data_IF_583302878858
#
_entry.id   IF_583302878858
#
_cell.length_a   1.000
_cell.length_b   1.000
_cell.length_c   1.000
_cell.angle_alpha   90.00
_cell.angle_beta   90.00
_cell.angle_gamma   90.00
#
_symmetry.space_group_name_H-M   'P 1'
#
loop_
_entity.id
_entity.type
_entity.pdbx_description
1 polymer ?
#
# COMPACT_ATOMS: atom_id res chain seq x y z
N UNK A 1 -22.55 -0.02 7.98
CA UNK A 1 -21.87 1.01 8.74
C UNK A 1 -20.27 0.78 8.24
N UNK A 2 -19.50 1.82 7.73
CA UNK A 2 -18.21 1.90 7.38
C UNK A 2 -17.35 2.03 8.62
N UNK A 3 -17.11 0.14 9.21
CA UNK A 3 -16.24 0.09 10.76
C UNK A 3 -15.20 0.97 10.51
N UNK A 4 -14.27 0.72 9.81
CA UNK A 4 -13.22 1.31 9.36
C UNK A 4 -13.06 2.89 9.71
N UNK A 5 -14.17 3.64 9.56
CA UNK A 5 -14.12 5.35 9.84
C UNK A 5 -14.25 5.58 11.28
N UNK A 6 -14.66 4.51 11.90
CA UNK A 6 -14.42 4.89 13.31
C UNK A 6 -13.21 4.31 13.62
N UNK A 7 -12.47 4.10 13.46
CA UNK A 7 -10.59 3.39 13.65
C UNK A 7 -9.79 4.72 13.41
N UNK A 8 -10.17 5.16 11.94
CA UNK A 8 -9.34 6.14 11.09
C UNK A 8 -9.67 7.36 12.08
N UNK A 9 -10.84 7.89 12.76
CA UNK A 9 -11.34 8.83 13.71
C UNK A 9 -11.05 8.60 14.97
N UNK A 10 -10.58 7.40 15.41
CA UNK A 10 -9.92 7.53 16.63
C UNK A 10 -8.28 7.46 16.48
N UNK A 11 -7.94 7.71 15.48
CA UNK A 11 -6.34 7.91 15.36
C UNK A 11 -5.99 9.55 15.66
N UNK A 12 -6.23 9.60 16.98
CA UNK A 12 -5.56 11.52 17.36
C UNK A 12 -4.73 11.91 17.18
N UNK A 13 -3.42 11.05 16.80
CA UNK A 13 -2.00 11.55 16.41
C UNK A 13 -2.01 11.60 14.71
N UNK A 14 -2.84 11.06 14.28
CA UNK A 14 -3.00 11.48 12.68
C UNK A 14 -3.68 13.02 12.21
N UNK A 15 -4.49 13.92 13.02
CA UNK A 15 -4.80 14.82 12.78
C UNK A 15 -4.33 16.08 12.63
N UNK A 16 -3.03 15.91 13.02
CA UNK A 16 -2.50 17.13 11.88
C UNK A 16 -1.92 16.97 10.77
N UNK A 17 -2.04 16.02 10.23
CA UNK A 17 -1.87 15.25 8.61
C UNK A 17 -3.16 15.43 7.06
N UNK A 18 -4.26 16.11 8.21
CA UNK A 18 -5.66 16.70 7.25
C UNK A 18 -6.03 15.33 6.19
N UNK A 19 -5.81 15.89 5.09
CA UNK A 19 -6.39 14.36 4.24
C UNK A 19 -5.45 13.47 3.73
N UNK A 20 -4.28 13.73 4.24
CA UNK A 20 -3.20 12.88 4.45
C UNK A 20 -2.93 11.64 5.15
N UNK A 21 -3.47 11.78 5.97
CA UNK A 21 -4.01 10.99 7.46
C UNK A 21 -4.58 9.49 6.53
N UNK A 22 -5.36 9.92 5.91
CA UNK A 22 -6.03 8.45 5.43
C UNK A 22 -5.28 7.51 4.35
N UNK A 23 -4.21 8.32 4.04
CA UNK A 23 -3.49 7.27 3.00
C UNK A 23 -2.24 6.94 4.45
N UNK A 24 -1.49 7.57 5.05
CA UNK A 24 -1.03 6.82 6.17
C UNK A 24 -1.69 5.98 6.69
N UNK A 25 -3.34 6.15 7.30
CA UNK A 25 -4.25 5.24 7.37
C UNK A 25 -4.04 3.77 6.13
N UNK A 26 -4.25 3.91 5.23
CA UNK A 26 -4.34 3.03 4.13
C UNK A 26 -2.96 2.46 4.27
N UNK A 27 -2.06 3.48 4.46
CA UNK A 27 -0.51 2.44 4.61
C UNK A 27 -0.55 1.32 5.56
N UNK A 28 -1.01 1.91 7.21
CA UNK A 28 -1.16 0.64 8.41
C UNK A 28 -2.00 -0.17 7.98
N UNK A 29 -3.47 -0.17 7.13
CA UNK A 29 -4.09 -1.49 7.02
C UNK A 29 -3.26 -2.13 5.63
N UNK A 30 -2.59 -1.58 4.79
CA UNK A 30 -2.13 -3.04 3.83
C UNK A 30 -1.05 -3.04 4.42
N UNK A 31 -0.14 -2.88 5.14
CA UNK A 31 1.31 -3.10 5.43
C UNK A 31 1.67 -3.86 6.61
N UNK A 32 0.76 -3.24 6.99
CA UNK A 32 0.25 -3.55 9.09
C UNK A 32 1.90 -2.96 9.58
N UNK A 33 1.45 -1.38 9.30
CA UNK A 33 2.57 -0.76 10.05
C UNK A 33 2.19 -0.08 11.00
N UNK A 34 2.87 0.25 12.28
CA UNK A 34 2.24 0.58 13.96
C UNK A 34 2.51 1.64 14.14
N UNK A 35 3.35 2.52 13.58
CA UNK A 35 3.98 3.81 14.46
C UNK A 35 3.82 4.67 13.01
N UNK A 36 2.22 4.86 12.47
CA UNK A 36 2.43 5.71 11.90
C UNK A 36 2.53 7.11 11.98
N UNK A 37 2.87 7.55 13.03
CA UNK A 37 3.05 9.14 12.98
C UNK A 37 4.53 9.47 12.65
N UNK A 38 5.45 8.06 12.90
CA UNK A 38 6.93 8.40 12.55
C UNK A 38 7.22 8.28 11.22
N UNK A 39 6.25 7.77 10.21
CA UNK A 39 6.13 7.36 9.10
C UNK A 39 5.77 8.45 8.26
N UNK A 40 5.15 9.09 8.99
CA UNK A 40 4.20 10.53 8.23
C UNK A 40 5.02 11.61 8.39
N UNK A 41 6.30 11.89 8.78
CA UNK A 41 7.21 12.53 8.59
C UNK A 41 7.79 12.36 7.59
N UNK A 42 8.13 10.79 7.15
CA UNK A 42 9.36 10.96 6.06
C UNK A 42 7.93 10.48 4.78
N UNK A 43 7.35 10.08 5.48
CA UNK A 43 6.34 9.44 4.03
C UNK A 43 5.15 10.82 3.53
N UNK A 44 4.97 11.55 4.23
CA UNK A 44 4.00 12.59 3.42
C UNK A 44 4.54 14.18 2.92
N UNK A 45 4.62 14.77 1.57
CA UNK A 45 5.33 15.62 1.46
C UNK A 45 4.35 16.76 1.41
N UNK A 46 3.28 16.88 2.27
CA UNK A 46 3.06 18.38 2.20
C UNK A 46 3.09 19.43 2.44
N UNK A 47 2.53 20.41 1.43
CA UNK A 47 2.37 22.18 1.43
C UNK A 47 2.40 22.50 0.06
N UNK A 48 2.56 24.03 0.05
CA UNK A 48 2.49 24.33 -1.48
C UNK A 48 3.73 23.95 -1.98
N UNK A 49 3.64 23.44 -3.46
CA UNK A 49 4.69 23.12 -4.23
C UNK A 49 4.97 21.40 -3.92
N UNK A 50 4.07 20.69 -3.38
CA UNK A 50 3.81 19.08 -3.26
C UNK A 50 3.61 18.34 -4.92
N UNK A 51 3.33 19.41 -6.09
CA UNK A 51 3.15 18.43 -7.07
C UNK A 51 2.02 17.76 -7.27
N UNK A 52 1.34 17.75 -6.32
CA UNK A 52 -0.28 16.48 -6.87
C UNK A 52 0.27 15.14 -6.08
N UNK A 53 1.89 15.55 -4.83
CA UNK A 53 1.98 13.71 -4.32
C UNK A 53 1.38 14.45 -2.53
N UNK A 54 1.03 13.66 -2.50
CA UNK A 54 0.72 13.87 -1.15
C UNK A 54 0.99 12.41 -0.12
N UNK A 55 2.12 11.50 -0.83
CA UNK A 55 2.25 10.45 -0.33
C UNK A 55 3.41 9.77 -0.97
N UNK A 56 4.65 9.34 -0.73
CA UNK A 56 5.51 8.72 -1.27
C UNK A 56 6.22 8.01 0.03
N UNK A 57 6.21 7.10 0.09
CA UNK A 57 6.56 6.30 1.00
C UNK A 57 7.55 4.89 0.31
N UNK A 58 8.80 4.58 1.18
CA UNK A 58 9.73 3.87 0.80
C UNK A 58 10.17 2.58 1.76
N UNK A 59 9.98 1.77 1.13
CA UNK A 59 10.51 0.17 2.37
C UNK A 59 11.29 -0.72 1.60
N UNK A 60 12.64 -0.03 1.86
CA UNK A 60 13.44 -0.78 1.01
C UNK A 60 13.91 -2.43 1.85
N UNK A 61 13.76 -2.82 2.86
CA UNK A 61 13.69 -4.27 3.67
C UNK A 61 12.39 -4.85 2.81
N UNK A 62 11.28 -4.72 2.79
CA UNK A 62 10.27 -5.32 1.83
C UNK A 62 9.80 -4.84 0.57
N UNK A 63 11.49 -4.21 0.14
CA UNK A 63 11.89 -4.07 -1.73
C UNK A 63 10.31 -3.62 -2.66
N UNK A 64 9.59 -2.05 -1.50
CA UNK A 64 8.84 -1.60 -1.86
C UNK A 64 8.95 -0.33 -2.35
N UNK A 65 8.34 0.95 -3.15
CA UNK A 65 7.79 2.20 -2.43
C UNK A 65 6.22 1.94 -2.77
N UNK A 66 5.28 3.24 -2.37
CA UNK A 66 4.01 3.76 -2.55
C UNK A 66 4.08 5.26 -2.89
N UNK A 67 3.33 5.36 -3.98
CA UNK A 67 3.69 6.70 -4.27
C UNK A 67 1.96 7.14 -4.68
N UNK A 68 1.02 8.46 -4.18
CA UNK A 68 -0.13 8.58 -3.88
C UNK A 68 -0.71 9.90 -3.43
N UNK A 69 -1.76 10.03 -4.28
CA UNK A 69 -2.66 11.38 -4.03
C UNK A 69 -3.92 10.90 -2.82
N UNK A 70 -3.98 11.71 -2.05
CA UNK A 70 -4.87 11.58 -0.77
C UNK A 70 -6.36 12.90 -1.48
N UNK A 71 -7.10 11.97 -0.73
CA UNK A 71 -8.67 13.07 -0.96
C UNK A 71 -9.61 12.63 0.14
N UNK A 72 -9.98 14.23 0.95
CA UNK A 72 -11.16 13.40 2.29
C UNK A 72 -12.42 14.49 1.55
N UNK A 73 -13.55 13.63 1.16
CA UNK A 73 -14.61 14.26 1.48
C UNK A 73 -15.64 14.44 2.92
N UNK A 74 -16.04 15.54 3.08
CA UNK A 74 -16.85 15.92 4.26
C UNK A 74 -18.26 15.41 3.77
N UNK A 75 -18.61 15.25 2.65
CA UNK A 75 -19.66 15.10 2.00
C UNK A 75 -19.98 13.76 1.46
N UNK A 76 -21.37 13.33 1.38
CA UNK A 76 -21.43 12.02 0.38
C UNK A 76 -21.34 12.21 -0.98
N UNK A 77 -20.65 11.71 -1.63
CA UNK A 77 -20.69 11.31 -3.37
C UNK A 77 -20.44 10.54 -3.81
N UNK A 78 -21.00 9.94 -5.14
CA UNK A 78 -20.87 8.70 -5.92
C UNK A 78 -20.00 8.56 -6.20
N UNK A 79 -18.93 9.06 -6.44
CA UNK A 79 -17.61 9.02 -6.79
C UNK A 79 -16.29 9.82 -6.17
N UNK A 80 -15.05 9.86 -5.91
CA UNK A 80 -14.06 10.53 -5.96
C UNK A 80 -13.95 11.45 -7.37
N UNK A 81 -13.11 12.67 -7.14
CA UNK A 81 -12.83 13.85 -8.37
C UNK A 81 -11.51 12.61 -8.99
N UNK A 82 -12.29 12.02 -10.23
CA UNK A 82 -10.67 11.66 -11.18
C UNK A 82 -9.79 12.48 -11.70
N UNK A 83 -9.69 13.81 -11.61
CA UNK A 83 -8.73 14.29 -12.30
C UNK A 83 -7.93 14.56 -11.19
N UNK A 84 -8.05 14.41 -9.68
CA UNK A 84 -7.08 13.57 -8.88
C UNK A 84 -6.15 12.57 -9.12
N UNK A 85 -7.13 11.81 -9.31
CA UNK A 85 -6.29 10.31 -10.13
C UNK A 85 -5.05 10.21 -11.09
N UNK A 86 -5.35 11.23 -11.95
CA UNK A 86 -4.89 11.88 -12.81
C UNK A 86 -3.75 13.00 -12.98
N UNK A 87 -3.72 13.59 -12.06
CA UNK A 87 -2.95 14.85 -11.09
C UNK A 87 -1.31 14.09 -11.03
N UNK A 88 -1.62 12.75 -10.43
CA UNK A 88 -0.55 11.63 -10.46
C UNK A 88 0.81 11.56 -11.43
N UNK A 89 0.26 11.65 -12.68
CA UNK A 89 0.74 11.37 -13.79
C UNK A 89 2.04 12.66 -13.67
N UNK A 90 1.49 13.88 -12.82
CA UNK A 90 2.47 15.02 -12.98
C UNK A 90 3.35 14.34 -11.53
N UNK A 91 3.09 14.25 -10.48
CA UNK A 91 3.74 13.72 -9.56
C UNK A 91 5.18 12.58 -9.99
N UNK A 92 4.98 11.75 -10.65
CA UNK A 92 5.52 10.36 -11.11
C UNK A 92 6.58 11.51 -11.98
N UNK A 93 6.09 12.57 -12.80
CA UNK A 93 7.35 12.65 -13.78
C UNK A 93 7.94 13.48 -12.82
N UNK A 94 7.61 14.49 -12.01
CA UNK A 94 8.97 15.14 -10.68
C UNK A 94 9.78 14.08 -10.65
N UNK A 95 8.84 13.36 -9.61
CA UNK A 95 9.60 11.82 -8.95
C UNK A 95 10.41 11.16 -9.96
N UNK A 96 9.98 10.58 -10.71
CA UNK A 96 11.26 10.13 -11.56
C UNK A 96 12.20 10.65 -12.38
N UNK A 97 11.47 11.31 -13.07
CA UNK A 97 12.41 12.03 -14.73
C UNK A 97 12.96 13.46 -14.39
N UNK A 98 12.04 14.19 -13.76
CA UNK A 98 12.52 15.67 -14.17
C UNK A 98 14.34 15.75 -13.59
N UNK A 99 15.14 16.58 -13.58
CA UNK A 99 16.55 16.63 -13.04
C UNK A 99 16.27 17.24 -11.68
N UNK A 100 17.24 16.80 -10.51
CA UNK A 100 16.94 16.78 -9.49
C UNK A 100 17.24 18.14 -8.77
N UNK A 101 17.54 18.69 -9.47
CA UNK A 101 17.78 20.54 -9.00
C UNK A 101 16.66 21.05 -9.59
N UNK A 102 16.11 20.84 -10.46
CA UNK A 102 14.64 21.75 -10.80
C UNK A 102 13.45 20.95 -10.12
N UNK A 103 13.63 19.92 -9.11
CA UNK A 103 13.01 19.32 -8.36
C UNK A 103 12.61 20.34 -6.69
N UNK A 104 11.25 20.42 -6.44
CA UNK A 104 10.81 21.41 -5.34
C UNK A 104 11.71 20.55 -4.08
N UNK A 105 12.16 21.70 -3.32
CA UNK A 105 12.80 21.30 -1.79
C UNK A 105 11.64 20.20 -0.98
N UNK A 106 10.74 20.66 -1.39
CA UNK A 106 9.51 19.78 -1.16
C UNK A 106 9.54 17.94 -1.04
N UNK A 107 9.84 17.52 -2.29
CA UNK A 107 9.94 16.42 -2.72
C UNK A 107 10.98 16.24 -3.40
N UNK A 108 12.26 16.77 -2.95
CA UNK A 108 13.25 16.23 -3.65
C UNK A 108 14.15 15.43 -2.62
N UNK A 109 13.94 15.52 -1.44
CA UNK A 109 14.62 14.51 -0.61
C UNK A 109 13.81 13.06 -1.31
N UNK A 110 12.31 12.93 -1.04
CA UNK A 110 11.92 11.77 -1.63
C UNK A 110 11.55 11.24 -3.50
N UNK A 111 12.22 12.19 -3.99
CA UNK A 111 12.97 12.40 -5.29
C UNK A 111 14.23 11.53 -5.10
N UNK A 112 15.39 11.87 -4.93
CA UNK A 112 16.28 11.44 -4.52
C UNK A 112 16.27 10.00 -4.03
N UNK A 113 15.86 9.81 -2.79
CA UNK A 113 15.78 8.53 -2.00
C UNK A 113 15.22 7.36 -2.88
N UNK A 114 13.90 7.64 -3.65
CA UNK A 114 13.18 6.69 -4.35
C UNK A 114 14.19 6.02 -5.64
N UNK A 115 14.84 7.03 -6.42
CA UNK A 115 15.67 7.14 -7.38
C UNK A 115 16.86 6.23 -7.05
N UNK A 116 17.68 6.46 -5.92
CA UNK A 116 18.87 5.83 -5.34
C UNK A 116 18.34 4.08 -4.82
N UNK A 117 17.01 4.14 -4.47
CA UNK A 117 16.60 2.74 -3.86
C UNK A 117 15.99 2.05 -5.17
N UNK A 118 16.00 2.52 -6.46
CA UNK A 118 15.41 2.08 -7.71
C UNK A 118 16.84 1.98 -8.25
N UNK A 119 18.06 2.42 -8.25
CA UNK A 119 19.27 2.23 -8.60
C UNK A 119 19.61 1.12 -7.80
N UNK A 120 19.97 1.15 -6.92
CA UNK A 120 20.39 0.00 -5.96
C UNK A 120 19.27 -1.34 -5.94
N UNK A 121 18.44 -1.16 -6.49
CA UNK A 121 17.68 -2.65 -7.01
C UNK A 121 17.00 -2.84 -5.32
N UNK A 122 17.01 -2.37 -4.31
CA UNK A 122 16.47 -2.35 -3.17
C UNK A 122 14.91 -1.61 -3.20
N UNK A 123 14.03 -1.44 -4.15
CA UNK A 123 13.00 -1.37 -4.90
C UNK A 123 12.57 -2.19 -5.67
N UNK A 124 11.52 -2.80 -5.91
CA UNK A 124 11.36 -4.18 -7.14
C UNK A 124 9.76 -3.55 -7.33
N UNK A 125 9.29 -3.48 -6.35
CA UNK A 125 7.54 -2.54 -6.70
C UNK A 125 7.16 -1.29 -6.45
N UNK A 126 6.26 -0.82 -7.28
CA UNK A 126 5.99 0.41 -6.77
C UNK A 126 4.43 0.52 -7.21
N UNK A 127 4.07 0.91 -6.12
CA UNK A 127 2.50 1.13 -6.14
C UNK A 127 1.90 2.03 -6.04
N UNK A 128 0.67 2.67 -7.37
CA UNK A 128 0.37 3.86 -7.53
C UNK A 128 -0.70 3.95 -6.70
N UNK A 129 -1.34 4.80 -5.47
CA UNK A 129 -2.59 4.79 -5.09
C UNK A 129 -3.26 6.39 -5.15
N UNK A 130 -4.49 6.08 -5.59
CA UNK A 130 -5.49 7.31 -4.81
C UNK A 130 -6.17 6.38 -4.33
N UNK A 131 -6.12 7.46 -2.79
CA UNK A 131 -6.47 7.23 -1.50
C UNK A 131 -7.73 8.23 -1.50
N UNK A 132 -9.43 8.01 -1.01
CA UNK A 132 -10.02 8.59 -1.10
C UNK A 132 -11.36 8.14 0.04
N UNK A 133 -12.50 8.37 1.26
CA UNK A 133 -13.38 7.74 1.69
C UNK A 133 -14.74 7.60 1.03
N UNK A 134 -14.49 7.97 -0.55
CA UNK A 134 -15.73 7.82 -1.18
C UNK A 134 -15.53 6.36 -1.68
N UNK A 135 -16.72 5.98 -2.28
CA UNK A 135 -17.07 4.77 -3.41
C UNK A 135 -16.07 4.70 -4.69
N UNK A 136 -15.55 3.43 -4.69
CA UNK A 136 -14.97 3.25 -5.58
C UNK A 136 -15.38 3.78 -7.08
N UNK A 137 -14.68 4.24 -8.35
CA UNK A 137 -15.40 3.96 -9.64
C UNK A 137 -14.36 3.45 -11.05
N UNK A 138 -14.86 3.37 -12.17
CA UNK A 138 -14.46 2.58 -13.12
C UNK A 138 -13.70 3.72 -13.74
N UNK A 139 -14.43 5.61 -13.66
CA UNK A 139 -13.67 6.37 -14.06
C UNK A 139 -12.34 6.90 -13.41
N UNK A 140 -12.02 6.42 -12.17
CA UNK A 140 -10.58 6.67 -11.26
C UNK A 140 -9.73 5.58 -11.85
N UNK A 141 -10.09 4.45 -11.40
CA UNK A 141 -9.13 3.05 -11.60
C UNK A 141 -9.08 3.18 -13.30
N UNK A 142 -10.00 4.12 -14.03
CA UNK A 142 -9.18 4.08 -15.98
C UNK A 142 -8.06 5.30 -15.57
N UNK A 143 -8.31 5.73 -15.00
CA UNK A 143 -6.81 7.16 -14.98
C UNK A 143 -5.86 6.35 -14.13
N UNK A 144 -6.14 5.60 -13.30
CA UNK A 144 -4.81 4.80 -12.35
C UNK A 144 -4.36 4.30 -13.09
N UNK A 145 -4.94 3.38 -14.46
CA UNK A 145 -4.49 2.78 -15.16
C UNK A 145 -3.43 3.47 -16.14
N UNK A 146 -4.00 4.76 -16.38
CA UNK A 146 -3.09 5.07 -18.10
C UNK A 146 -1.52 5.94 -16.53
N UNK A 147 -1.96 6.38 -15.19
CA UNK A 147 -0.40 6.59 -14.28
C UNK A 147 0.36 5.40 -14.51
N UNK A 148 -0.09 4.16 -14.69
CA UNK A 148 0.90 2.74 -14.08
C UNK A 148 1.36 2.44 -15.92
N UNK A 149 0.79 3.04 -16.47
CA UNK A 149 1.36 2.95 -18.41
C UNK A 149 2.54 4.02 -18.29
N UNK A 150 2.31 5.44 -17.47
CA UNK A 150 2.74 6.45 -17.65
C UNK A 150 4.56 6.43 -16.79
N UNK A 151 3.95 5.94 -15.61
CA UNK A 151 5.14 5.10 -14.49
C UNK A 151 6.07 4.03 -15.31
N UNK A 152 5.32 2.87 -15.31
CA UNK A 152 6.20 1.69 -16.61
C UNK A 152 6.71 2.56 -17.37
N UNK A 153 6.81 3.56 -18.35
CA UNK A 153 7.50 3.79 -19.41
C UNK A 153 8.84 4.81 -18.78
N UNK A 154 8.54 5.79 -18.13
CA UNK A 154 9.22 6.67 -17.38
C UNK A 154 10.55 5.41 -16.93
N UNK A 155 9.84 4.83 -16.12
CA UNK A 155 10.95 3.30 -15.50
C UNK A 155 11.70 3.30 -16.37
N UNK A 156 11.48 2.22 -17.62
CA UNK A 156 12.31 1.84 -18.33
C UNK A 156 12.52 2.99 -19.69
N UNK A 157 12.42 4.13 -19.64
CA UNK A 157 13.13 4.80 -19.89
C UNK A 157 14.31 5.74 -19.24
N UNK A 158 14.20 5.67 -17.99
CA UNK A 158 15.21 6.36 -17.03
C UNK A 158 16.50 5.69 -16.28
N UNK A 159 15.66 4.25 -16.31
CA UNK A 159 16.68 3.14 -15.73
C UNK A 159 16.80 1.55 -16.57
N UNK A 160 17.27 1.88 -17.80
CA UNK A 160 16.99 0.65 -18.47
C UNK A 160 18.08 -0.53 -18.01
N UNK A 161 17.40 -1.29 -18.33
CA UNK A 161 17.92 -3.05 -17.46
C UNK A 161 17.17 -3.34 -16.27
N UNK A 162 16.90 -2.31 -15.47
CA UNK A 162 16.01 -2.30 -14.04
C UNK A 162 14.90 -2.67 -14.22
N UNK A 163 14.14 -3.92 -13.97
CA UNK A 163 13.04 -4.34 -13.84
C UNK A 163 12.20 -4.18 -12.53
N UNK A 164 11.55 -2.99 -12.62
CA UNK A 164 10.54 -2.23 -11.49
C UNK A 164 9.06 -3.06 -11.83
N UNK A 165 8.13 -3.44 -11.23
CA UNK A 165 6.67 -4.15 -11.43
C UNK A 165 6.26 -3.04 -10.61
N UNK A 166 5.21 -2.13 -11.45
CA UNK A 166 4.64 -1.63 -11.20
C UNK A 166 2.83 -1.67 -11.16
N UNK A 167 2.33 -1.61 -9.89
CA UNK A 167 0.87 -1.60 -9.75
C UNK A 167 0.34 -0.49 -9.36
N UNK A 168 -0.87 -0.22 -10.09
CA UNK A 168 -2.39 0.78 -9.25
C UNK A 168 -3.44 0.69 -8.63
N UNK A 169 -3.62 1.03 -7.53
CA UNK A 169 -4.95 0.83 -6.82
C UNK A 169 -5.84 1.87 -6.26
N UNK A 170 -7.10 1.97 -6.50
CA UNK A 170 -7.75 3.14 -6.09
C UNK A 170 -8.61 2.70 -4.51
N UNK A 171 -8.12 3.34 -3.76
CA UNK A 171 -8.31 2.46 -2.24
C UNK A 171 -9.54 3.63 -1.87
N UNK A 172 -10.73 3.31 -2.24
CA UNK A 172 -11.60 3.89 -1.54
C UNK A 172 -12.54 3.40 -0.59
N UNK A 173 -13.94 3.66 -0.28
CA UNK A 173 -14.25 3.25 0.96
C UNK A 173 -14.35 1.28 1.12
N UNK A 174 -14.41 0.91 -0.23
CA UNK A 174 -14.54 -0.85 -0.11
C UNK A 174 -13.23 -1.49 0.09
N UNK A 175 -12.54 -0.76 -0.44
CA UNK A 175 -11.09 -1.34 -0.32
C UNK A 175 -10.36 -1.40 1.19
N UNK A 176 -10.56 0.34 1.71
CA UNK A 176 -10.16 0.74 3.45
C UNK A 176 -11.01 -0.28 4.04
N UNK A 177 -12.68 -0.63 3.80
CA UNK A 177 -13.55 -1.66 4.71
C UNK A 177 -12.63 -3.23 4.56
N UNK A 178 -12.21 -3.43 3.31
CA UNK A 178 -11.63 -4.61 2.98
C UNK A 178 -11.10 -4.55 3.89
N UNK A 179 -9.53 -3.56 3.68
CA UNK A 179 -8.24 -4.32 4.41
C UNK A 179 -8.25 -4.22 5.95
N UNK A 180 -9.41 -2.78 6.43
CA UNK A 180 -10.11 -3.32 7.96
C UNK A 180 -9.81 -4.47 8.63
N UNK A 181 -10.97 -5.34 7.93
CA UNK A 181 -11.13 -6.28 8.21
C UNK A 181 -10.37 -7.57 7.55
N UNK A 182 -9.37 -7.75 6.82
CA UNK A 182 -8.29 -8.27 7.13
C UNK A 182 -7.96 -8.10 8.35
N UNK A 183 -7.01 -6.61 8.54
CA UNK A 183 -6.06 -6.36 9.69
C UNK A 183 -7.07 -6.93 11.09
N UNK A 184 -8.23 -6.90 11.23
CA UNK A 184 -9.28 -7.49 12.48
C UNK A 184 -9.64 -8.32 12.37
N UNK A 185 -9.21 -9.52 11.69
CA UNK A 185 -9.70 -11.23 11.21
C UNK A 185 -8.77 -11.58 12.23
N UNK A 186 -8.81 -11.85 13.54
CA UNK A 186 -7.89 -13.28 14.36
C UNK A 186 -8.25 -14.31 13.44
N UNK A 187 -7.89 -15.20 12.71
CA UNK A 187 -8.38 -16.22 11.69
C UNK A 187 -9.37 -16.83 12.47
N UNK A 188 -10.89 -16.52 12.01
CA UNK A 188 -11.80 -16.81 11.84
C UNK A 188 -11.80 -18.00 10.92
N UNK A 189 -11.30 -18.57 11.02
CA UNK A 189 -11.29 -20.30 10.24
C UNK A 189 -11.37 -21.09 11.50
N UNK A 190 -12.63 -21.05 11.66
CA UNK A 190 -13.51 -22.39 12.11
C UNK A 190 -13.72 -23.44 11.17
N UNK A 191 -12.48 -23.94 10.72
CA UNK A 191 -12.55 -24.85 9.44
C UNK A 191 -11.29 -25.81 9.75
N UNK A 192 -11.58 -26.81 10.20
CA UNK A 192 -10.35 -27.63 10.36
C UNK A 192 -10.07 -27.87 8.97
N UNK A 193 -8.07 -28.09 8.34
CA UNK A 193 -7.89 -28.25 7.33
C UNK A 193 -7.09 -29.09 7.31
N UNK A 194 -7.53 -30.15 6.59
CA UNK A 194 -6.72 -31.65 6.98
C UNK A 194 -5.22 -31.41 5.85
N UNK A 195 -4.54 -31.62 6.36
CA UNK A 195 -2.92 -31.68 5.22
C UNK A 195 -2.57 -33.23 5.33
N UNK A 196 -2.00 -33.53 4.12
CA UNK A 196 -1.18 -34.49 3.54
C UNK A 196 -0.06 -34.73 4.57
N UNK A 197 0.29 -35.23 5.28
CA UNK A 197 2.28 -35.88 5.70
C UNK A 197 2.32 -36.88 5.81
N UNK A 198 3.92 -36.95 5.31
CA UNK A 198 4.88 -37.82 5.33
C UNK A 198 5.16 -38.63 6.70
N UNK A 199 4.36 -37.95 7.87
CA UNK A 199 4.46 -38.75 8.94
C UNK A 199 5.42 -36.95 9.81
N UNK A 200 5.43 -37.19 11.23
CA UNK A 200 5.69 -36.06 11.96
C UNK A 200 5.85 -36.73 13.60
N UNK A 201 6.71 -35.86 14.29
CA UNK A 201 6.80 -36.02 15.85
C UNK A 201 6.07 -35.21 16.59
N UNK A 202 5.21 -35.61 17.66
CA UNK A 202 4.78 -34.22 18.74
C UNK A 202 6.07 -34.39 19.88
N UNK A 203 5.65 -32.94 20.43
CA UNK A 203 6.25 -32.53 21.60
C UNK A 203 5.45 -31.89 22.42
N UNK A 204 5.24 -32.46 23.67
CA UNK A 204 4.74 -31.91 24.37
C UNK A 204 5.33 -31.28 25.83
N UNK A 205 4.85 -30.18 26.87
CA UNK A 205 5.64 -29.89 27.70
C UNK A 205 4.24 -29.24 29.00
N UNK A 206 5.14 -28.92 30.08
CA UNK A 206 3.58 -28.49 30.68
C UNK A 206 2.79 -27.14 30.21
N UNK A 207 1.48 -27.90 29.76
CA UNK A 207 0.38 -26.96 29.57
C UNK A 207 0.69 -26.47 27.72
N UNK A 208 1.59 -27.59 26.91
CA UNK A 208 1.53 -27.15 25.49
C UNK A 208 1.72 -28.92 25.23
N UNK A 209 1.39 -28.75 23.79
CA UNK A 209 1.59 -29.83 22.59
C UNK A 209 1.93 -29.00 21.40
N UNK A 210 2.80 -29.66 20.48
CA UNK A 210 3.03 -29.02 19.21
C UNK A 210 3.53 -30.73 17.80
N UNK A 211 2.97 -30.21 16.84
CA UNK A 211 3.16 -31.57 16.67
C UNK A 211 4.24 -30.95 14.87
N UNK A 212 5.47 -30.93 14.85
CA UNK A 212 6.61 -31.00 13.84
C UNK A 212 6.12 -31.86 12.94
N UNK A 213 5.84 -31.74 11.64
CA UNK A 213 5.67 -32.61 10.52
C UNK A 213 5.96 -31.80 9.14
N UNK A 214 6.43 -32.21 7.86
CA UNK A 214 6.53 -31.61 6.70
C UNK A 214 5.18 -31.95 5.60
N UNK A 215 5.00 -30.99 5.32
CA UNK A 215 3.92 -30.72 4.42
C UNK A 215 4.48 -30.30 2.95
N UNK A 216 3.20 -30.31 1.97
CA UNK A 216 4.11 -30.09 0.30
C UNK A 216 3.35 -28.45 -0.02
N UNK A 217 4.86 -27.63 -0.01
CA UNK A 217 4.28 -26.34 -0.70
C UNK A 217 3.00 -26.38 -1.13
N UNK A 218 2.67 -26.95 -2.34
CA UNK A 218 1.53 -27.20 -3.40
C UNK A 218 0.09 -26.59 -2.86
N UNK A 219 0.29 -27.49 -1.14
CA UNK A 219 -1.10 -27.69 -0.29
C UNK A 219 -1.37 -25.83 0.16
N UNK A 220 -0.12 -25.40 0.66
CA UNK A 220 -0.32 -23.94 0.62
C UNK A 220 -0.78 -23.25 0.06
N UNK A 221 0.02 -23.23 -1.49
CA UNK A 221 -0.70 -22.51 -2.60
C UNK A 221 -1.84 -22.69 -2.60
N UNK A 222 -2.51 -23.68 -2.62
CA UNK A 222 -4.23 -23.84 -2.78
C UNK A 222 -4.70 -23.02 -1.66
N UNK A 223 -4.33 -23.65 -0.53
CA UNK A 223 -5.29 -22.68 0.74
C UNK A 223 -4.99 -21.02 0.00
N UNK A 224 -3.87 -20.46 0.14
CA UNK A 224 -4.04 -19.01 -0.37
C UNK A 224 -4.31 -19.11 -1.91
N UNK A 225 -4.33 -19.87 -2.83
CA UNK A 225 -5.56 -19.71 -3.73
C UNK A 225 -6.85 -19.41 -3.47
N UNK A 226 -7.29 -19.96 -2.83
CA UNK A 226 -8.41 -20.50 -2.03
C UNK A 226 -9.10 -19.46 -1.00
N UNK A 227 -8.06 -18.68 -0.19
CA UNK A 227 -8.66 -17.82 1.02
C UNK A 227 -7.72 -16.36 0.82
N UNK A 228 -6.95 -16.61 0.24
CA UNK A 228 -5.87 -15.43 -0.22
C UNK A 228 -5.31 -14.93 1.53
N UNK A 229 -5.20 -13.97 2.01
CA UNK A 229 -4.44 -13.21 3.27
C UNK A 229 -5.27 -13.68 4.38
N UNK A 230 -6.91 -14.37 4.13
CA UNK A 230 -7.58 -14.50 5.37
C UNK A 230 -7.32 -16.20 5.91
N UNK A 231 -5.59 -16.31 5.82
CA UNK A 231 -5.33 -17.60 6.37
C UNK A 231 -3.91 -17.41 7.15
N UNK A 232 -3.66 -16.36 6.96
CA UNK A 232 -2.29 -15.68 7.13
C UNK A 232 -2.10 -14.76 7.75
N UNK A 233 -1.30 -14.38 9.10
CA UNK A 233 -1.02 -13.14 9.39
C UNK A 233 -0.06 -12.34 9.09
N UNK A 234 -0.59 -10.47 8.89
CA UNK A 234 0.73 -9.94 8.11
C UNK A 234 1.68 -9.88 9.34
#
# INVERSE_FOLDING_TARGET
MNTWKAAYDALEDLYDYNDNALGLFALGLRFGLDDLSSIGVDAVTDGADDKKLDIVFINKEEEYAVIGQCYYSEKERESAPSNKASDLNTGVAWLLQRAIPEVPDRIKSAAINLREAIKDGTVKNIYIWFVHNLPESHHVENELVTVQHTTTSILKTVYPGISIDVSNKEVGSNTLQEWYEDCRTPILINKSVTLNTIGGYEISGKGWSSYSTAIQARDLAKLYKKHKTKIFFC
#
